data_IF_120785225387
#
_entry.id   IF_120785225387
#
_cell.length_a   1.000
_cell.length_b   1.000
_cell.length_c   1.000
_cell.angle_alpha   90.00
_cell.angle_beta   90.00
_cell.angle_gamma   90.00
#
_symmetry.space_group_name_H-M   'P 1'
#
loop_
_entity.id
_entity.type
_entity.pdbx_description
1 polymer ?
#
# COMPACT_ATOMS: atom_id res chain seq x y z
N UNK A 1 2.43 12.84 -9.17
CA UNK A 1 1.99 11.64 -8.53
C UNK A 1 0.75 10.96 -8.33
N UNK A 2 0.24 10.23 -8.81
CA UNK A 2 -1.27 9.01 -8.12
C UNK A 2 -1.29 9.07 -6.69
N UNK A 3 -1.05 9.03 -6.07
CA UNK A 3 -0.80 8.51 -4.77
C UNK A 3 -1.32 10.06 -3.65
N UNK A 4 -0.72 11.29 -4.34
CA UNK A 4 -1.01 12.70 -3.72
C UNK A 4 -2.27 13.30 -3.96
N UNK A 5 -3.38 12.46 -4.81
CA UNK A 5 -4.37 12.83 -5.51
C UNK A 5 -5.38 13.22 -4.41
N UNK A 6 -5.41 11.63 -3.21
CA UNK A 6 -6.06 11.37 -2.43
C UNK A 6 -6.28 12.75 -1.55
N UNK A 7 -5.30 12.78 -0.81
CA UNK A 7 -5.01 14.15 0.12
C UNK A 7 -5.96 15.24 -0.66
N UNK A 8 -5.34 15.42 -1.92
CA UNK A 8 -5.64 16.99 -2.41
C UNK A 8 -6.93 16.79 -3.06
N UNK A 9 -8.10 15.97 -3.34
CA UNK A 9 -9.23 15.76 -3.48
C UNK A 9 -10.15 15.35 -2.45
N UNK A 10 -9.88 14.65 -1.29
CA UNK A 10 -10.44 14.61 0.07
C UNK A 10 -10.68 15.31 1.23
N UNK A 11 -9.13 16.25 0.96
CA UNK A 11 -8.78 16.98 2.09
C UNK A 11 -8.53 18.33 1.75
N UNK A 12 -8.71 18.56 0.35
CA UNK A 12 -8.55 20.16 0.02
C UNK A 12 -6.55 20.26 0.00
N UNK A 13 -5.83 19.46 0.28
CA UNK A 13 -4.63 19.43 0.76
C UNK A 13 -3.95 20.18 -0.38
N UNK A 14 -2.56 21.26 -0.05
CA UNK A 14 -2.38 22.00 -0.97
C UNK A 14 -0.88 20.64 -2.02
N UNK A 15 -1.19 20.90 -3.40
CA UNK A 15 -0.11 19.87 -4.39
C UNK A 15 0.69 19.83 -4.07
N UNK A 16 1.72 20.80 -3.12
CA UNK A 16 3.04 20.65 -2.87
C UNK A 16 2.61 19.47 -1.84
N UNK A 17 2.15 19.63 -0.82
CA UNK A 17 2.10 19.18 0.92
C UNK A 17 1.87 17.90 0.63
N UNK A 18 0.84 17.57 -0.16
CA UNK A 18 -0.24 15.96 -0.23
C UNK A 18 1.03 15.30 -1.28
N UNK A 19 2.12 15.82 -1.82
CA UNK A 19 3.07 15.27 -2.90
C UNK A 19 4.08 15.12 -1.57
N UNK A 20 4.69 16.02 -0.94
CA UNK A 20 5.79 14.96 -0.12
C UNK A 20 5.12 14.79 0.70
N UNK A 21 3.86 14.22 1.32
CA UNK A 21 3.67 13.25 2.22
C UNK A 21 3.54 12.11 1.94
N UNK A 22 3.14 12.15 0.82
CA UNK A 22 2.95 10.92 -0.31
C UNK A 22 4.51 10.23 -0.81
N UNK A 23 5.83 10.65 -0.45
CA UNK A 23 7.12 10.83 -1.28
C UNK A 23 7.67 10.49 0.43
N UNK A 24 7.27 10.63 1.24
CA UNK A 24 7.48 10.13 2.70
C UNK A 24 7.28 9.09 3.51
N UNK A 25 5.74 8.61 2.93
CA UNK A 25 5.53 7.19 3.00
C UNK A 25 5.75 6.14 1.63
N UNK A 26 6.49 6.92 0.82
CA UNK A 26 7.26 6.06 -0.13
C UNK A 26 8.10 5.80 0.51
N UNK A 27 8.82 6.52 0.89
CA UNK A 27 10.46 6.36 1.73
C UNK A 27 10.49 5.45 2.91
N UNK A 28 9.14 5.70 4.06
CA UNK A 28 9.30 4.49 4.85
C UNK A 28 9.46 2.79 4.53
N UNK A 29 8.68 2.80 3.45
CA UNK A 29 8.35 1.13 2.58
C UNK A 29 9.96 0.97 1.79
N UNK A 30 10.46 2.47 1.69
CA UNK A 30 11.85 2.03 0.92
C UNK A 30 11.67 2.19 -0.66
N UNK A 31 10.64 2.73 -1.08
CA UNK A 31 10.04 3.09 -2.77
C UNK A 31 10.20 4.45 -2.81
N UNK A 32 10.88 5.41 -2.47
CA UNK A 32 11.14 6.23 -2.35
C UNK A 32 11.63 6.68 -3.82
N UNK A 33 12.47 6.28 -4.37
CA UNK A 33 13.01 6.22 -5.84
C UNK A 33 12.10 5.80 -6.89
N UNK A 34 10.27 5.60 -6.61
CA UNK A 34 9.70 4.79 -7.98
C UNK A 34 8.90 6.38 -7.51
N UNK A 35 8.60 7.49 -6.91
CA UNK A 35 7.71 7.90 -6.75
C UNK A 35 7.34 9.29 -8.27
N UNK A 36 7.98 8.90 -9.20
CA UNK A 36 8.07 9.56 -10.46
C UNK A 36 8.19 8.65 -11.67
N UNK A 37 8.23 7.06 -11.58
CA UNK A 37 7.82 5.90 -12.33
C UNK A 37 6.43 5.64 -12.37
N UNK A 38 6.42 5.59 -13.81
CA UNK A 38 4.74 5.41 -14.43
C UNK A 38 4.61 3.79 -13.98
N UNK A 39 3.35 3.43 -13.81
CA UNK A 39 2.75 1.94 -13.04
C UNK A 39 3.08 0.82 -14.05
N UNK A 40 3.11 1.31 -15.84
CA UNK A 40 4.12 -0.03 -16.25
C UNK A 40 5.48 -0.12 -16.06
N UNK A 41 6.43 0.98 -15.40
CA UNK A 41 7.70 0.34 -14.84
C UNK A 41 7.66 0.04 -13.90
N UNK A 42 6.61 -0.17 -12.95
CA UNK A 42 6.51 -0.89 -11.51
C UNK A 42 7.00 -2.19 -11.47
N UNK A 43 7.69 -2.99 -10.52
CA UNK A 43 7.08 -4.39 -9.98
C UNK A 43 6.13 -4.24 -9.62
N UNK A 44 5.31 -5.82 -9.41
CA UNK A 44 4.34 -6.48 -9.03
C UNK A 44 4.16 -5.66 -7.46
N UNK A 45 4.95 -6.07 -6.65
CA UNK A 45 5.38 -5.22 -5.06
C UNK A 45 5.60 -3.97 -4.98
N UNK A 46 5.97 -3.46 -5.77
CA UNK A 46 5.83 -1.90 -6.54
C UNK A 46 4.82 -1.25 -6.51
N UNK A 47 3.89 -1.91 -7.15
CA UNK A 47 2.43 -1.71 -7.69
C UNK A 47 1.65 -2.11 -6.79
N UNK A 48 1.53 -3.46 -5.93
CA UNK A 48 1.02 -3.83 -4.38
C UNK A 48 1.49 -2.37 -3.25
N UNK A 49 2.28 -2.17 -3.36
CA UNK A 49 2.77 -1.36 -2.61
C UNK A 49 1.92 0.31 -2.51
N UNK A 50 1.95 0.61 -3.77
CA UNK A 50 1.42 1.88 -4.17
C UNK A 50 0.01 1.53 -4.04
N UNK A 51 -0.82 0.84 -4.57
CA UNK A 51 -2.08 0.28 -4.15
C UNK A 51 -2.40 0.61 -2.68
N UNK A 52 -1.58 -0.13 -1.99
CA UNK A 52 -2.27 -0.41 -0.22
C UNK A 52 -1.83 1.38 0.28
N UNK A 53 -0.55 2.12 -0.32
CA UNK A 53 -0.38 3.46 -0.02
C UNK A 53 -1.94 4.07 -0.07
N UNK A 54 -2.31 3.94 -1.72
CA UNK A 54 -3.12 4.89 -2.04
C UNK A 54 -4.54 4.57 -1.10
N UNK A 55 -4.87 3.37 -0.64
CA UNK A 55 -6.30 2.91 -0.01
C UNK A 55 -5.82 3.99 1.14
N UNK A 56 -4.45 3.93 1.60
CA UNK A 56 -4.31 4.45 3.42
C UNK A 56 -4.27 5.86 3.33
N UNK A 57 -4.21 6.30 2.25
CA UNK A 57 -3.97 7.57 2.04
C UNK A 57 -5.53 8.26 2.50
N UNK A 58 -6.65 7.41 2.16
CA UNK A 58 -7.98 8.22 3.02
C UNK A 58 -7.88 8.42 4.33
N UNK A 59 -8.42 9.44 4.67
CA UNK A 59 -9.08 9.72 6.15
C UNK A 59 -9.85 8.64 6.54
N UNK A 60 -9.11 7.96 7.91
CA UNK A 60 -9.74 7.15 8.45
C UNK A 60 -9.98 5.82 8.08
N UNK A 61 -8.78 5.50 7.10
CA UNK A 61 -9.12 4.22 6.26
C UNK A 61 -9.33 3.00 6.97
N UNK A 62 -10.14 1.98 6.51
CA UNK A 62 -10.26 1.14 6.62
C UNK A 62 -9.93 -0.04 5.68
N UNK A 63 -8.41 -0.60 5.78
CA UNK A 63 -8.07 -1.83 4.46
C UNK A 63 -8.53 -2.83 4.38
N UNK A 64 -8.87 -3.11 3.29
CA UNK A 64 -9.60 -4.64 3.02
C UNK A 64 -8.47 -4.62 1.44
N UNK A 65 -7.42 -5.51 1.86
CA UNK A 65 -6.82 -6.50 0.95
C UNK A 65 -7.32 -7.73 0.49
N UNK A 66 -7.96 -7.81 -0.49
CA UNK A 66 -8.50 -8.67 -1.06
C UNK A 66 -7.67 -9.83 -2.44
N UNK A 67 -7.47 -11.28 -1.58
CA UNK A 67 -6.56 -11.92 -2.29
C UNK A 67 -5.23 -11.21 -3.17
N UNK A 68 -3.93 -10.75 -1.75
CA UNK A 68 -2.77 -10.28 -2.31
C UNK A 68 -1.99 -10.67 -2.92
N UNK A 69 -2.05 -12.17 -3.42
CA UNK A 69 -1.47 -13.21 -3.65
C UNK A 69 -1.57 -13.01 -5.58
N UNK A 70 -3.02 -12.70 -5.55
CA UNK A 70 -3.33 -12.02 -7.39
C UNK A 70 -1.57 -11.32 -7.89
N UNK A 71 -1.55 -10.33 -7.30
CA UNK A 71 -0.71 -9.02 -7.27
C UNK A 71 0.61 -9.68 -7.67
N UNK A 72 0.80 -10.17 -6.46
CA UNK A 72 2.61 -10.67 -5.94
C UNK A 72 2.35 -12.32 -5.93
N UNK A 73 2.15 -13.04 -6.48
CA UNK A 73 1.68 -14.58 -6.87
C UNK A 73 3.30 -14.95 -6.23
N UNK A 74 4.28 -14.75 -6.70
CA UNK A 74 5.65 -15.55 -6.07
C UNK A 74 6.14 -15.17 -5.39
N UNK A 75 5.22 -14.56 -4.24
CA UNK A 75 5.83 -14.92 -2.79
C UNK A 75 5.53 -15.86 -1.92
N UNK A 76 6.30 -16.48 -1.27
CA UNK A 76 6.41 -17.37 -0.35
C UNK A 76 5.06 -17.33 0.90
N UNK A 77 4.95 -16.42 1.58
CA UNK A 77 3.74 -16.21 2.93
C UNK A 77 3.32 -14.50 2.54
N UNK A 78 3.14 -13.72 3.26
CA UNK A 78 2.34 -13.15 3.93
C UNK A 78 3.23 -12.13 4.27
N UNK A 79 4.64 -12.48 4.99
CA UNK A 79 5.27 -11.35 5.90
C UNK A 79 5.74 -9.86 5.23
N UNK A 80 5.79 -10.34 3.92
CA UNK A 80 6.48 -8.87 3.17
C UNK A 80 5.17 -7.95 3.01
N UNK A 81 3.95 -8.28 2.90
CA UNK A 81 2.49 -7.68 2.64
C UNK A 81 2.39 -6.83 4.57
N UNK A 82 2.95 -7.96 5.33
CA UNK A 82 3.03 -7.22 6.93
C UNK A 82 3.60 -6.68 7.25
N UNK A 83 4.51 -6.53 6.70
CA UNK A 83 6.18 -5.75 7.06
C UNK A 83 5.70 -4.40 6.45
N UNK A 84 5.42 -4.48 5.39
CA UNK A 84 4.43 -3.02 4.38
C UNK A 84 3.56 -2.79 5.41
N UNK A 85 2.71 -2.93 5.02
CA UNK A 85 1.52 -2.61 6.65
C UNK A 85 1.67 -1.63 8.06
N UNK A 86 2.90 -2.69 8.27
CA UNK A 86 3.42 -2.15 9.48
C UNK A 86 3.88 -0.65 9.83
N UNK A 87 4.67 -0.32 8.45
CA UNK A 87 5.76 0.50 7.76
C UNK A 87 4.64 2.19 8.34
N UNK A 88 3.16 1.89 7.97
CA UNK A 88 2.49 2.94 7.70
C UNK A 88 1.09 2.59 8.41
N UNK A 89 0.99 2.36 9.55
CA UNK A 89 0.52 1.59 10.43
C UNK A 89 -0.70 2.97 11.21
N UNK A 90 0.12 4.28 11.07
CA UNK A 90 -0.37 5.51 11.47
C UNK A 90 -1.35 5.80 10.22
N UNK A 91 -2.09 5.21 8.84
CA UNK A 91 -2.72 6.15 8.24
C UNK A 91 -3.32 5.12 8.18
N UNK A 92 -4.06 4.14 8.99
CA UNK A 92 -5.11 3.45 8.42
C UNK A 92 -5.91 3.06 10.17
N UNK A 93 -7.24 3.08 10.26
CA UNK A 93 -7.99 2.70 11.29
C UNK A 93 -7.78 1.08 11.99
N UNK A 94 -7.86 0.37 10.81
CA UNK A 94 -7.84 -1.19 11.02
C UNK A 94 -7.88 -1.67 9.11
N UNK A 95 -7.16 -2.65 8.86
CA UNK A 95 -6.52 -3.92 7.93
C UNK A 95 -7.42 -5.34 8.43
N UNK A 96 -8.10 -5.76 7.10
CA UNK A 96 -8.09 -6.83 6.67
C UNK A 96 -7.72 -7.67 5.68
N UNK A 97 -7.49 -9.28 5.62
CA UNK A 97 -7.15 -9.33 4.44
C UNK A 97 -7.80 -10.69 4.69
N UNK A 98 -8.76 -11.14 3.13
CA UNK A 98 -9.29 -11.58 2.71
C UNK A 98 -8.50 -12.45 1.74
N UNK A 99 -8.67 -13.90 1.75
CA UNK A 99 -8.18 -14.49 0.41
C UNK A 99 -8.88 -16.52 0.61
N UNK A 100 -8.61 -17.23 -0.47
CA UNK A 100 -9.31 -18.73 -0.19
C UNK A 100 -8.74 -19.12 0.83
N UNK A 101 -9.46 -20.31 1.49
CA UNK A 101 -8.89 -21.06 2.41
C UNK A 101 -7.64 -21.90 2.03
N UNK A 102 -7.27 -22.18 0.75
CA UNK A 102 -6.71 -22.77 -0.25
C UNK A 102 -5.03 -21.87 0.12
N UNK A 103 -5.29 -20.94 0.45
CA UNK A 103 -4.27 -20.20 0.64
C UNK A 103 -3.54 -19.87 2.13
N UNK A 104 -4.23 -20.94 3.29
CA UNK A 104 -3.69 -21.15 4.61
C UNK A 104 -2.58 -21.09 4.88
N UNK A 105 -1.92 -21.83 3.80
CA UNK A 105 -0.25 -22.00 4.30
C UNK A 105 0.46 -20.94 3.76
N UNK A 106 0.24 -19.79 3.36
CA UNK A 106 1.01 -18.71 2.98
C UNK A 106 0.64 -17.66 4.00
N UNK A 107 -0.30 -17.49 4.58
CA UNK A 107 -0.65 -16.98 5.96
C UNK A 107 -0.16 -17.32 7.76
N UNK A 108 0.16 -18.55 7.33
CA UNK A 108 0.53 -18.76 8.80
C UNK A 108 -0.07 -19.06 10.00
N UNK A 109 0.30 -19.25 11.08
CA UNK A 109 -1.01 -19.05 12.71
C UNK A 109 -0.35 -17.05 12.86
N UNK A 110 -1.50 -16.32 11.85
CA UNK A 110 -1.66 -15.06 11.94
C UNK A 110 -2.81 -14.32 12.94
#
# INVERSE_FOLDING_TARGET
MNIALIKQFHENMPKHQAQRLAVEYLERLGLGDIANKRNPSLTLEERFCVMMLRAAMVKDAMLVIDQPFKIIPHLKDVQYVITALKKIDDLYVSCHIYDYQWMEEKYGEL
#
